data_IF_345260587433
#
_entry.id   IF_345260587433
#
_cell.length_a   1.000
_cell.length_b   1.000
_cell.length_c   1.000
_cell.angle_alpha   90.00
_cell.angle_beta   90.00
_cell.angle_gamma   90.00
#
_symmetry.space_group_name_H-M   'P 1'
#
loop_
_entity.id
_entity.type
_entity.pdbx_description
1 polymer ?
#
# COMPACT_ATOMS: atom_id res chain seq x y z
N UNK A 1 19.32 -0.37 -5.51
CA UNK A 1 19.33 1.04 -4.18
C UNK A 1 18.51 0.76 -3.50
N UNK A 2 19.44 0.48 -1.86
CA UNK A 2 18.12 0.73 -0.99
C UNK A 2 16.64 1.34 -1.15
N UNK A 3 15.99 0.67 -0.64
CA UNK A 3 14.38 1.18 -0.11
C UNK A 3 14.31 1.75 1.01
N UNK A 4 14.51 3.49 0.40
CA UNK A 4 14.67 3.92 1.53
C UNK A 4 13.15 4.04 2.40
N UNK A 5 13.03 3.38 3.59
CA UNK A 5 12.05 3.37 4.87
C UNK A 5 11.19 4.63 4.95
N UNK A 6 10.15 4.69 4.92
CA UNK A 6 9.47 5.72 5.02
C UNK A 6 9.54 5.87 6.81
N UNK A 7 9.72 7.42 6.74
CA UNK A 7 9.98 7.77 8.18
C UNK A 7 8.59 7.14 9.27
N UNK A 8 7.42 6.96 8.72
CA UNK A 8 6.35 6.89 9.45
C UNK A 8 6.31 5.35 9.50
N UNK A 9 7.19 4.61 9.28
CA UNK A 9 7.32 2.90 9.06
C UNK A 9 8.96 2.63 10.25
N UNK A 10 9.19 4.13 10.65
CA UNK A 10 10.61 3.42 11.03
C UNK A 10 10.56 4.47 12.80
N UNK A 11 8.92 5.33 13.19
CA UNK A 11 9.01 5.30 14.23
C UNK A 11 7.93 4.81 14.70
N UNK A 12 8.12 3.72 15.83
CA UNK A 12 6.88 2.75 16.24
C UNK A 12 5.79 3.34 16.85
N UNK A 13 5.42 5.07 16.91
CA UNK A 13 4.33 5.75 17.32
C UNK A 13 4.01 5.77 16.61
N UNK A 14 4.78 6.76 15.26
CA UNK A 14 3.62 6.82 13.64
C UNK A 14 3.71 5.31 13.07
N UNK A 15 3.84 4.41 13.25
CA UNK A 15 3.80 3.13 12.64
C UNK A 15 2.30 2.47 13.27
N UNK A 16 2.34 2.46 14.97
CA UNK A 16 0.97 2.46 15.26
C UNK A 16 -0.75 2.85 14.56
N UNK A 17 -0.12 4.56 15.02
CA UNK A 17 -1.29 5.48 14.26
C UNK A 17 -1.72 5.37 12.70
N UNK A 18 -0.17 5.16 12.23
CA UNK A 18 -0.42 4.19 10.44
C UNK A 18 -1.01 2.49 10.48
N UNK A 19 -1.12 2.05 10.87
CA UNK A 19 -1.78 0.67 11.25
C UNK A 19 -3.71 0.96 11.54
N UNK A 20 -3.47 2.14 12.47
CA UNK A 20 -4.59 2.01 13.06
C UNK A 20 -5.91 2.85 12.20
N UNK A 21 -5.21 3.86 11.62
CA UNK A 21 -5.95 4.23 10.19
C UNK A 21 -5.99 3.76 9.32
N UNK A 22 -5.16 2.91 8.91
CA UNK A 22 -5.15 1.18 7.57
C UNK A 22 -6.31 0.38 8.19
N UNK A 23 -6.12 0.21 9.10
CA UNK A 23 -7.44 -0.96 9.81
C UNK A 23 -9.10 -0.15 9.21
N UNK A 24 -9.08 0.90 10.22
CA UNK A 24 -10.25 2.02 9.80
C UNK A 24 -10.82 1.71 8.69
N UNK A 25 -9.81 2.14 7.93
CA UNK A 25 -10.00 1.91 6.28
C UNK A 25 -10.17 0.74 5.52
N UNK A 26 -10.16 -0.65 6.11
CA UNK A 26 -10.16 -1.87 5.66
C UNK A 26 -8.95 -1.71 4.15
N UNK A 27 -7.50 -1.21 4.96
CA UNK A 27 -6.35 -1.11 4.03
C UNK A 27 -5.49 -2.05 4.61
N UNK A 28 -4.50 -1.92 3.98
CA UNK A 28 -2.61 -2.59 4.83
C UNK A 28 -1.76 -1.45 4.88
N UNK A 29 -0.87 -1.42 5.50
CA UNK A 29 0.62 -0.80 5.27
C UNK A 29 1.09 -1.12 4.07
N UNK A 30 1.17 -2.41 3.86
CA UNK A 30 1.68 -2.78 2.44
C UNK A 30 1.61 -2.21 1.62
N UNK A 31 -0.18 -2.53 1.37
CA UNK A 31 -0.49 -1.41 -0.04
C UNK A 31 0.09 0.39 -0.05
N UNK A 32 0.19 0.85 0.87
CA UNK A 32 0.31 2.38 0.86
C UNK A 32 2.07 2.13 0.64
N UNK A 33 3.19 0.81 1.33
CA UNK A 33 4.22 1.24 1.16
C UNK A 33 4.76 1.33 -0.73
N UNK A 34 3.96 -0.05 -1.16
CA UNK A 34 4.00 -0.73 -2.45
C UNK A 34 3.47 0.78 -3.45
N UNK A 35 2.62 1.82 -3.10
CA UNK A 35 2.14 2.56 -3.99
C UNK A 35 3.09 4.07 -3.72
N UNK A 36 3.81 4.13 -2.76
CA UNK A 36 4.59 4.95 -2.38
C UNK A 36 6.14 5.18 -2.97
N UNK A 37 6.45 3.22 -3.62
CA UNK A 37 7.34 2.90 -3.90
C UNK A 37 6.61 3.02 -5.79
N UNK A 38 6.25 2.48 -6.18
CA UNK A 38 5.33 3.50 -7.42
C UNK A 38 5.81 4.74 -7.74
N UNK A 39 5.36 5.55 -6.73
CA UNK A 39 5.34 7.00 -6.99
C UNK A 39 6.85 7.56 -6.85
N UNK A 40 7.71 7.21 -5.62
CA UNK A 40 9.30 7.46 -5.79
C UNK A 40 9.81 7.23 -6.95
N UNK A 41 9.73 5.83 -7.56
CA UNK A 41 10.19 5.12 -8.84
C UNK A 41 10.18 5.95 -9.90
N UNK A 42 8.84 6.98 -10.39
CA UNK A 42 8.46 7.10 -11.00
C UNK A 42 8.43 8.93 -10.91
N UNK A 43 9.20 9.73 -10.04
CA UNK A 43 9.70 10.96 -9.45
C UNK A 43 10.76 11.38 -10.17
N UNK A 44 10.29 11.86 -11.56
CA UNK A 44 11.01 13.29 -12.79
C UNK A 44 10.48 12.86 -14.09
N UNK A 45 9.55 11.09 -14.28
CA UNK A 45 9.20 10.90 -15.36
C UNK A 45 7.47 11.40 -15.17
N UNK A 46 7.25 12.67 -15.74
CA UNK A 46 6.12 13.32 -14.85
C UNK A 46 5.09 13.05 -15.37
N UNK A 47 4.65 12.69 -17.10
CA UNK A 47 3.81 12.19 -18.06
C UNK A 47 3.82 11.20 -18.96
N UNK A 48 4.14 9.64 -18.02
CA UNK A 48 3.94 8.41 -18.57
C UNK A 48 2.31 8.23 -18.13
N UNK A 49 1.81 7.78 -19.32
CA UNK A 49 0.82 7.00 -18.73
C UNK A 49 0.89 5.36 -17.81
N UNK A 50 2.00 5.11 -17.55
CA UNK A 50 2.47 3.64 -16.88
C UNK A 50 2.64 3.66 -15.48
N UNK A 51 2.29 5.20 -14.84
CA UNK A 51 2.22 5.11 -13.30
C UNK A 51 0.81 5.21 -13.20
N UNK A 52 -0.35 5.53 -13.83
CA UNK A 52 -1.55 4.68 -13.58
C UNK A 52 -1.84 3.11 -13.46
N UNK A 53 -1.29 2.49 -14.50
CA UNK A 53 -1.52 1.52 -14.82
C UNK A 53 -0.87 0.41 -13.79
N UNK A 54 0.42 0.85 -13.04
CA UNK A 54 1.23 0.32 -11.73
C UNK A 54 0.26 0.55 -10.86
N UNK A 55 -0.15 1.70 -10.21
CA UNK A 55 -0.91 1.80 -9.54
C UNK A 55 -2.39 0.64 -9.43
N UNK A 56 -2.95 0.69 -10.61
CA UNK A 56 -4.38 0.38 -10.67
C UNK A 56 -3.70 -1.61 -10.77
N UNK A 57 -2.64 -1.97 -11.50
CA UNK A 57 -2.34 -3.03 -10.86
C UNK A 57 -2.56 -3.36 -9.09
N UNK A 58 -1.02 -2.98 -8.83
CA UNK A 58 -1.28 -2.62 -7.15
C UNK A 58 -2.61 -3.02 -6.36
N UNK A 59 -3.61 -1.79 -6.67
CA UNK A 59 -4.90 -1.96 -6.22
C UNK A 59 -5.13 -3.06 -6.50
N UNK A 60 -5.95 -3.76 -7.44
CA UNK A 60 -6.30 -4.80 -8.10
C UNK A 60 -6.00 -6.20 -7.23
N UNK A 61 -4.85 -6.60 -7.28
CA UNK A 61 -4.21 -7.33 -6.37
C UNK A 61 -4.55 -7.39 -5.01
N UNK A 62 -4.32 -6.15 -4.24
CA UNK A 62 -4.93 -6.00 -2.83
C UNK A 62 -6.60 -6.24 -3.23
N UNK A 63 -7.35 -5.78 -3.65
CA UNK A 63 -8.81 -6.58 -4.15
C UNK A 63 -9.02 -7.98 -3.52
N UNK A 64 -7.95 -8.07 -4.87
CA UNK A 64 -8.10 -9.98 -4.81
C UNK A 64 -7.79 -10.75 -3.91
N UNK A 65 -6.80 -10.17 -3.27
CA UNK A 65 -6.63 -10.82 -1.80
C UNK A 65 -7.25 -10.88 -0.89
N UNK A 66 -7.93 -9.94 -0.90
CA UNK A 66 -9.12 -9.11 0.38
C UNK A 66 -10.40 -10.35 -0.31
N UNK A 67 -10.37 -10.07 -1.43
CA UNK A 67 -11.74 -11.43 -1.76
C UNK A 67 -11.61 -12.84 -1.41
N UNK A 68 -10.51 -12.85 -1.00
CA UNK A 68 -10.00 -14.25 -0.86
C UNK A 68 -9.83 -14.51 0.51
N UNK A 69 -10.14 -13.71 1.24
CA UNK A 69 -9.96 -13.86 3.32
C UNK A 69 -11.58 -14.75 3.14
N UNK A 70 -11.16 -16.33 3.63
CA UNK A 70 -12.24 -16.96 4.10
C UNK A 70 -13.44 -16.38 4.74
N UNK A 71 -14.75 -15.72 4.72
CA UNK A 71 -15.74 -16.02 5.59
C UNK A 71 -15.25 -16.66 6.46
N UNK A 72 -15.14 -17.67 7.26
CA UNK A 72 -15.20 -18.59 8.22
C UNK A 72 -16.75 -17.81 9.43
N UNK A 73 -17.53 -18.28 8.23
CA UNK A 73 -19.20 -17.87 9.10
C UNK A 73 -18.94 -19.36 10.58
N UNK A 74 -19.19 -18.70 11.33
CA UNK A 74 -19.15 -19.47 12.41
C UNK A 74 -20.50 -19.48 13.13
N UNK A 75 -21.01 -20.71 12.61
CA UNK A 75 -22.26 -20.33 13.24
C UNK A 75 -21.67 -21.46 14.50
#
# INVERSE_FOLDING_TARGET
>A
MRKRRLPLTEDPKAREILATSCSQHGITISLIEELIEIQRSNLGRERQTGISADFSAVIAEFIEQRGEEPTNASD
#
